data_IF_204794178695
#
_entry.id   IF_204794178695
#
_cell.length_a   1.000
_cell.length_b   1.000
_cell.length_c   1.000
_cell.angle_alpha   90.00
_cell.angle_beta   90.00
_cell.angle_gamma   90.00
#
_symmetry.space_group_name_H-M   'P 1'
#
loop_
_entity.id
_entity.type
_entity.pdbx_description
1 polymer ?
#
# COMPACT_ATOMS: atom_id res chain seq x y z
N UNK A 1 -44.27 33.60 -3.45
CA UNK A 1 -43.83 34.31 -4.18
C UNK A 1 -43.26 33.03 -5.93
N UNK A 2 -44.15 32.85 -6.78
CA UNK A 2 -43.83 32.41 -7.83
C UNK A 2 -42.29 32.61 -8.22
N UNK A 3 -41.15 31.93 -9.02
CA UNK A 3 -39.83 32.47 -9.36
C UNK A 3 -40.46 33.31 -10.51
N UNK A 4 -39.75 33.98 -10.60
CA UNK A 4 -39.44 34.32 -12.54
C UNK A 4 -39.77 33.59 -12.79
N UNK A 5 -38.48 32.24 -13.01
CA UNK A 5 -38.36 31.50 -13.68
C UNK A 5 -39.45 30.30 -13.91
N UNK A 6 -40.41 29.82 -12.86
CA UNK A 6 -42.08 29.13 -12.99
C UNK A 6 -43.05 29.76 -13.89
N UNK A 7 -42.76 31.34 -13.68
CA UNK A 7 -43.95 32.33 -14.30
C UNK A 7 -43.25 32.21 -16.24
N UNK A 8 -42.09 32.12 -16.47
CA UNK A 8 -41.61 31.99 -17.91
C UNK A 8 -41.42 30.30 -18.48
N UNK A 9 -41.86 29.68 -17.40
CA UNK A 9 -41.98 28.07 -17.53
C UNK A 9 -43.33 27.98 -17.98
N UNK A 10 -44.22 28.38 -17.21
CA UNK A 10 -45.89 28.31 -17.77
C UNK A 10 -46.33 29.06 -18.29
N UNK A 11 -45.40 30.20 -18.78
CA UNK A 11 -45.60 30.84 -20.42
C UNK A 11 -45.34 30.12 -21.59
N UNK A 12 -44.09 29.71 -21.66
CA UNK A 12 -43.92 28.66 -22.83
C UNK A 12 -44.30 27.25 -22.53
N UNK A 13 -45.40 27.04 -21.65
CA UNK A 13 -45.95 25.62 -21.63
C UNK A 13 -45.01 24.07 -21.46
N UNK A 14 -43.84 24.80 -21.11
CA UNK A 14 -42.68 23.73 -20.56
C UNK A 14 -42.66 23.01 -19.37
N UNK A 15 -42.11 22.02 -19.09
CA UNK A 15 -41.72 21.78 -17.86
C UNK A 15 -39.54 22.00 -17.50
N UNK A 16 -39.86 22.37 -16.69
CA UNK A 16 -38.17 22.53 -15.96
C UNK A 16 -37.23 21.76 -16.57
N UNK A 17 -37.49 20.26 -16.55
CA UNK A 17 -36.66 19.15 -16.82
C UNK A 17 -36.48 19.55 -18.70
N UNK A 18 -37.63 19.56 -19.65
CA UNK A 18 -37.72 20.14 -21.00
C UNK A 18 -36.78 20.69 -21.50
N UNK A 19 -36.90 22.42 -20.36
CA UNK A 19 -35.76 23.24 -20.23
C UNK A 19 -34.41 22.93 -19.99
N UNK A 20 -33.66 22.54 -19.10
CA UNK A 20 -32.83 21.71 -19.26
C UNK A 20 -32.51 20.83 -20.07
N UNK A 21 -33.22 20.04 -20.73
CA UNK A 21 -33.19 19.00 -21.87
C UNK A 21 -32.71 19.87 -23.40
N UNK A 22 -33.40 20.94 -23.27
CA UNK A 22 -32.67 21.94 -24.82
C UNK A 22 -31.57 22.87 -24.11
N UNK A 23 -31.32 22.99 -22.88
CA UNK A 23 -30.15 23.90 -22.87
C UNK A 23 -29.07 23.26 -22.95
N UNK A 24 -29.05 21.56 -22.74
CA UNK A 24 -27.92 20.41 -22.51
C UNK A 24 -27.62 19.84 -24.11
N UNK A 25 -29.14 19.80 -24.84
CA UNK A 25 -28.82 19.66 -26.63
C UNK A 25 -28.06 20.83 -27.17
N UNK A 26 -27.93 22.29 -26.94
CA UNK A 26 -27.10 22.80 -27.20
C UNK A 26 -25.55 23.41 -26.59
N UNK A 27 -25.73 23.20 -25.46
CA UNK A 27 -24.45 22.83 -24.67
C UNK A 27 -23.46 21.68 -25.22
N UNK A 28 -24.01 20.93 -25.18
CA UNK A 28 -23.00 19.46 -25.10
C UNK A 28 -22.42 19.56 -26.52
N UNK A 29 -23.22 20.13 -27.54
CA UNK A 29 -22.49 20.51 -28.73
C UNK A 29 -21.09 20.59 -28.26
N UNK A 30 -21.63 22.07 -28.48
CA UNK A 30 -20.53 23.47 -27.94
C UNK A 30 -19.12 22.97 -27.25
N UNK A 31 -19.46 21.71 -25.84
CA UNK A 31 -18.53 21.41 -25.37
C UNK A 31 -17.59 20.79 -25.72
N UNK A 32 -18.28 19.55 -26.15
CA UNK A 32 -17.54 18.71 -27.55
C UNK A 32 -16.63 19.56 -28.47
N UNK A 33 -17.18 20.47 -29.14
CA UNK A 33 -16.50 20.88 -30.47
C UNK A 33 -14.81 21.72 -29.46
N UNK A 34 -15.30 22.32 -28.42
CA UNK A 34 -13.92 22.81 -27.64
C UNK A 34 -13.41 22.23 -27.33
N UNK A 35 -13.79 20.61 -26.92
CA UNK A 35 -12.98 19.58 -25.76
C UNK A 35 -11.99 19.06 -27.34
N UNK A 36 -12.71 18.83 -28.18
CA UNK A 36 -11.87 18.28 -29.67
C UNK A 36 -11.04 19.29 -29.68
N UNK A 37 -10.99 20.51 -30.20
CA UNK A 37 -10.35 21.24 -30.56
C UNK A 37 -8.91 21.62 -29.25
N UNK A 38 -9.39 21.80 -27.84
CA UNK A 38 -8.45 21.63 -26.87
C UNK A 38 -7.31 20.18 -26.87
N UNK A 39 -8.15 19.31 -27.07
CA UNK A 39 -7.07 18.22 -27.60
C UNK A 39 -6.36 17.90 -28.70
N UNK A 40 -6.71 18.50 -29.50
CA UNK A 40 -5.78 18.70 -30.83
C UNK A 40 -4.29 19.43 -30.58
N UNK A 41 -4.45 20.62 -29.61
CA UNK A 41 -3.55 21.30 -29.38
C UNK A 41 -2.34 20.90 -28.83
N UNK A 42 -1.06 20.93 -29.40
CA UNK A 42 0.12 20.77 -28.61
C UNK A 42 0.65 20.81 -27.19
N UNK A 43 0.33 21.75 -26.54
CA UNK A 43 -0.17 21.93 -25.42
C UNK A 43 -1.00 20.52 -24.74
N UNK A 44 -1.21 20.63 -25.17
CA UNK A 44 -2.37 19.04 -24.81
C UNK A 44 -1.98 17.72 -24.71
N UNK A 45 -1.51 17.92 -26.03
CA UNK A 45 -1.13 16.74 -26.25
C UNK A 45 0.73 16.19 -25.54
N UNK A 46 1.25 17.39 -25.62
CA UNK A 46 2.07 17.38 -24.84
C UNK A 46 2.41 16.81 -22.80
N UNK A 47 1.04 17.74 -22.76
CA UNK A 47 0.96 17.44 -20.91
C UNK A 47 0.32 15.98 -20.77
N UNK A 48 -0.18 15.47 -21.93
CA UNK A 48 -0.98 14.17 -21.93
C UNK A 48 0.29 13.16 -21.70
N UNK A 49 1.45 12.99 -22.50
CA UNK A 49 2.44 12.32 -22.84
C UNK A 49 3.78 12.50 -21.59
N UNK A 50 3.60 13.46 -21.00
CA UNK A 50 4.33 14.21 -19.94
C UNK A 50 3.65 13.08 -18.64
N UNK A 51 2.36 13.41 -18.85
CA UNK A 51 1.38 12.50 -17.72
C UNK A 51 1.60 10.96 -17.59
N UNK A 52 1.46 10.53 -18.54
CA UNK A 52 1.95 8.55 -18.95
C UNK A 52 3.21 8.77 -18.78
N UNK A 53 4.14 8.91 -18.91
CA UNK A 53 5.32 9.09 -18.71
C UNK A 53 5.64 9.30 -17.00
N UNK A 54 5.40 9.91 -16.39
CA UNK A 54 5.43 10.44 -14.94
C UNK A 54 4.08 9.21 -14.20
N UNK A 55 3.42 8.65 -14.76
CA UNK A 55 2.50 8.10 -14.11
C UNK A 55 2.87 6.34 -14.25
N UNK A 56 3.54 6.04 -15.50
CA UNK A 56 4.47 4.72 -15.55
C UNK A 56 5.43 4.85 -14.85
N UNK A 57 6.34 5.87 -14.74
CA UNK A 57 7.36 5.86 -13.95
C UNK A 57 6.70 5.77 -12.23
N UNK A 58 5.86 6.36 -11.53
CA UNK A 58 5.53 5.99 -10.09
C UNK A 58 4.81 4.71 -10.20
N UNK A 59 4.06 3.78 -10.99
CA UNK A 59 3.35 2.70 -10.88
C UNK A 59 4.78 1.93 -10.60
N UNK A 60 5.67 2.05 -11.48
CA UNK A 60 7.03 1.07 -11.56
C UNK A 60 7.87 1.43 -10.45
N UNK A 61 7.70 2.69 -10.31
CA UNK A 61 8.72 2.86 -8.74
C UNK A 61 8.31 2.70 -7.82
N UNK A 62 6.83 2.44 -7.05
CA UNK A 62 5.88 1.81 -6.07
C UNK A 62 5.65 0.30 -6.00
N UNK A 63 5.96 -0.57 -7.35
CA UNK A 63 6.20 -1.70 -7.20
C UNK A 63 7.55 -2.23 -6.97
N UNK A 64 8.53 -1.53 -7.34
CA UNK A 64 10.12 -1.86 -7.12
C UNK A 64 10.28 -1.53 -5.54
N UNK A 65 10.03 -0.76 -5.58
CA UNK A 65 9.89 -0.10 -3.88
C UNK A 65 9.76 -0.76 -2.77
N UNK A 66 8.37 -1.68 -2.83
CA UNK A 66 7.82 -2.56 -2.17
C UNK A 66 8.48 -3.90 -2.16
N UNK A 67 9.40 -4.13 -2.86
CA UNK A 67 10.52 -4.73 -2.83
C UNK A 67 11.95 -4.73 -2.44
N UNK A 68 12.33 -3.52 -3.03
CA UNK A 68 13.84 -3.49 -2.54
C UNK A 68 13.44 -2.27 -1.63
N UNK A 69 12.93 -1.68 -1.38
CA UNK A 69 12.74 -0.44 -0.04
C UNK A 69 12.54 0.82 -0.70
N UNK A 70 11.97 2.04 -0.34
CA UNK A 70 11.55 3.03 -0.55
C UNK A 70 12.98 3.99 -1.03
N UNK A 71 12.70 4.57 -2.25
CA UNK A 71 13.65 4.85 -3.11
C UNK A 71 14.82 4.57 -3.45
N UNK A 72 14.35 3.11 -3.69
CA UNK A 72 15.77 2.20 -4.42
C UNK A 72 15.67 2.31 -5.98
N UNK A 73 14.07 2.40 -6.44
CA UNK A 73 14.00 3.02 -7.71
C UNK A 73 14.61 3.84 -8.67
N UNK A 74 14.45 4.90 -8.02
CA UNK A 74 15.53 6.10 -8.84
C UNK A 74 17.35 5.48 -8.62
N UNK A 75 17.17 4.88 -8.23
CA UNK A 75 19.14 4.55 -8.11
C UNK A 75 19.41 4.11 -9.60
N UNK A 76 18.60 3.19 -9.83
CA UNK A 76 18.73 2.28 -11.10
C UNK A 76 18.09 2.81 -11.95
N UNK A 77 16.50 2.68 -12.03
CA UNK A 77 16.08 3.79 -13.49
C UNK A 77 15.84 5.15 -13.26
N UNK A 78 15.88 5.75 -14.88
CA UNK A 78 15.32 6.95 -15.56
C UNK A 78 13.82 6.98 -14.91
N UNK A 79 13.25 8.26 -15.50
CA UNK A 79 11.87 8.55 -15.55
C UNK A 79 11.07 8.43 -16.43
N UNK A 80 12.04 7.55 -17.64
CA UNK A 80 11.00 7.24 -18.78
C UNK A 80 11.51 5.35 -18.20
N UNK A 81 11.58 4.56 -17.44
CA UNK A 81 11.92 3.53 -16.76
C UNK A 81 13.07 2.74 -17.75
N UNK A 82 14.32 3.84 -17.85
CA UNK A 82 15.13 2.64 -18.61
C UNK A 82 16.32 2.49 -17.40
N UNK A 83 16.70 1.45 -17.57
CA UNK A 83 18.04 0.94 -16.35
C UNK A 83 19.35 1.80 -17.06
N UNK A 84 19.49 2.69 -15.78
CA UNK A 84 20.91 3.42 -16.47
C UNK A 84 22.36 2.61 -15.04
N UNK A 85 21.46 2.03 -13.75
CA UNK A 85 22.47 1.56 -12.93
C UNK A 85 22.43 0.09 -12.85
N UNK A 86 22.58 -0.85 -13.71
CA UNK A 86 22.83 -2.52 -13.31
C UNK A 86 23.70 -2.36 -12.31
N UNK A 87 24.62 -2.04 -11.95
CA UNK A 87 25.30 -2.81 -11.18
C UNK A 87 24.55 -2.15 -9.44
N UNK A 88 23.41 -0.93 -9.43
CA UNK A 88 23.05 -0.92 -8.58
C UNK A 88 21.97 -1.98 -7.96
N UNK A 89 21.05 -2.18 -9.05
CA UNK A 89 20.05 -3.41 -9.45
C UNK A 89 20.47 -4.47 -8.94
N UNK A 90 22.03 -5.10 -9.07
CA UNK A 90 22.60 -6.14 -8.74
C UNK A 90 22.83 -6.21 -7.22
N UNK A 91 23.12 -5.37 -7.05
CA UNK A 91 23.36 -5.31 -5.31
C UNK A 91 22.23 -5.07 -4.45
N UNK A 92 20.58 -4.81 -4.87
CA UNK A 92 19.74 -4.53 -4.23
C UNK A 92 18.92 -5.93 -4.31
N UNK A 93 19.09 -6.34 -5.50
CA UNK A 93 19.04 -7.98 -5.29
C UNK A 93 19.81 -8.85 -4.38
N UNK A 94 20.90 -8.91 -4.66
CA UNK A 94 21.97 -9.77 -3.83
C UNK A 94 21.25 -9.35 -2.11
N UNK A 95 21.35 -8.06 -2.03
CA UNK A 95 20.84 -7.71 -0.60
C UNK A 95 19.72 -8.58 -0.28
N UNK A 96 18.22 -8.21 -1.25
CA UNK A 96 17.33 -9.11 -0.96
C UNK A 96 17.58 -10.88 -0.75
N UNK A 97 18.36 -11.29 -1.11
CA UNK A 97 18.40 -12.49 -1.36
C UNK A 97 18.87 -12.91 -0.48
N UNK A 98 20.03 -12.44 0.13
CA UNK A 98 20.32 -12.46 1.76
C UNK A 98 19.86 -12.47 2.70
N UNK A 99 18.67 -11.38 2.61
CA UNK A 99 17.98 -11.27 3.55
C UNK A 99 16.66 -12.48 3.78
N UNK A 100 16.31 -12.59 2.56
CA UNK A 100 15.65 -13.41 2.72
C UNK A 100 16.11 -15.06 2.99
N UNK A 101 17.34 -15.52 2.72
CA UNK A 101 17.78 -16.63 2.98
C UNK A 101 18.36 -16.28 4.58
N UNK A 102 18.87 -15.37 5.16
CA UNK A 102 18.55 -15.25 6.33
C UNK A 102 17.68 -15.60 7.45
N UNK A 103 16.22 -14.99 6.31
CA UNK A 103 14.89 -15.10 7.01
C UNK A 103 14.55 -16.65 7.31
N UNK A 104 14.89 -17.19 6.36
CA UNK A 104 14.27 -19.12 6.27
C UNK A 104 15.53 -19.66 6.99
N UNK A 105 16.51 -19.22 7.19
CA UNK A 105 17.56 -19.45 8.17
C UNK A 105 17.00 -19.59 9.15
N UNK A 106 17.31 -19.01 9.97
CA UNK A 106 16.06 -18.45 11.10
C UNK A 106 14.87 -18.79 11.39
N UNK A 107 13.84 -18.75 10.66
CA UNK A 107 12.81 -19.69 10.87
C UNK A 107 12.64 -21.17 10.69
N UNK A 108 14.75 -21.62 9.91
CA UNK A 108 14.41 -22.95 9.93
C UNK A 108 15.39 -23.69 11.49
N UNK A 109 16.09 -22.43 12.00
CA UNK A 109 16.95 -23.09 12.93
C UNK A 109 15.84 -23.14 14.19
N UNK A 110 14.91 -21.64 14.45
CA UNK A 110 14.08 -21.65 15.51
C UNK A 110 13.08 -22.80 15.15
N UNK A 111 12.53 -23.56 14.29
CA UNK A 111 11.67 -24.37 14.04
C UNK A 111 12.32 -26.04 14.47
N UNK A 112 13.71 -25.98 13.93
CA UNK A 112 14.64 -27.34 14.89
C UNK A 112 15.12 -27.19 16.27
N UNK A 113 14.84 -26.30 17.04
CA UNK A 113 14.67 -26.06 18.55
C UNK A 113 13.52 -26.23 19.04
N UNK A 114 13.27 -27.28 18.81
CA UNK A 114 12.33 -28.27 20.09
C UNK A 114 13.00 -28.22 21.08
N UNK A 115 13.87 -27.33 21.57
CA UNK A 115 14.25 -27.63 23.34
C UNK A 115 13.11 -27.95 24.14
N UNK A 116 12.89 -29.49 24.19
CA UNK A 116 11.69 -30.05 25.26
C UNK A 116 12.14 -29.71 26.72
N UNK A 117 12.08 -28.58 27.60
CA UNK A 117 12.16 -27.18 28.76
C UNK A 117 10.90 -28.13 29.30
N UNK A 118 10.42 -29.32 28.99
CA UNK A 118 9.68 -29.81 30.22
C UNK A 118 10.52 -30.13 31.92
N UNK A 119 11.72 -30.06 31.40
CA UNK A 119 12.75 -30.05 33.22
C UNK A 119 12.79 -28.73 34.15
N UNK A 120 12.67 -27.82 33.43
CA UNK A 120 12.88 -26.68 33.91
C UNK A 120 12.69 -25.44 34.68
N UNK A 121 10.90 -25.54 34.45
CA UNK A 121 9.71 -24.60 35.46
C UNK A 121 8.60 -25.26 36.24
N UNK A 122 9.17 -25.35 37.52
CA UNK A 122 7.64 -25.61 38.08
C UNK A 122 7.14 -23.72 38.20
N UNK A 123 6.00 -24.11 38.44
CA UNK A 123 4.64 -23.33 38.82
C UNK A 123 4.33 -22.73 36.86
N UNK A 124 3.23 -22.96 36.72
CA UNK A 124 2.30 -22.32 35.39
C UNK A 124 1.62 -21.74 36.73
N UNK A 125 1.99 -20.28 35.68
CA UNK A 125 0.49 -19.69 36.51
C UNK A 125 -0.87 -20.25 35.22
N UNK A 126 -1.56 -20.19 35.47
CA UNK A 126 -3.42 -21.19 34.95
C UNK A 126 -3.70 -20.41 33.99
N UNK A 127 -2.89 -20.11 32.33
CA UNK A 127 -3.30 -19.88 31.18
C UNK A 127 -4.37 -20.57 30.96
N UNK A 128 -5.52 -20.06 30.38
CA UNK A 128 -6.47 -20.48 30.29
C UNK A 128 -6.74 -21.52 28.69
N UNK A 129 -6.11 -21.33 27.85
CA UNK A 129 -5.78 -21.66 26.29
C UNK A 129 -5.12 -23.33 26.22
N UNK A 130 -6.05 -24.00 25.50
CA UNK A 130 -6.07 -25.08 25.33
C UNK A 130 -4.50 -25.42 24.67
N UNK A 131 -4.02 -26.44 24.60
CA UNK A 131 -2.51 -26.66 23.60
C UNK A 131 -2.84 -26.42 22.38
N UNK A 132 -3.56 -26.15 21.57
CA UNK A 132 -3.86 -25.80 20.10
C UNK A 132 -3.64 -24.24 20.39
N UNK A 133 -4.32 -23.89 20.99
CA UNK A 133 -4.45 -22.26 21.17
C UNK A 133 -3.16 -22.22 21.53
N UNK A 134 -2.79 -22.59 22.14
CA UNK A 134 -1.42 -22.15 22.61
C UNK A 134 -0.31 -22.14 21.55
N UNK A 135 -0.33 -23.32 20.69
CA UNK A 135 -0.14 -23.61 19.13
C UNK A 135 0.03 -22.06 18.32
N UNK A 136 -1.46 -21.55 18.13
CA UNK A 136 -1.66 -20.11 17.51
C UNK A 136 -1.32 -19.23 17.98
N UNK A 137 -1.36 -18.45 19.56
CA UNK A 137 -1.18 -17.73 20.07
C UNK A 137 0.80 -17.62 19.62
N UNK A 138 1.91 -18.57 19.61
CA UNK A 138 2.64 -18.78 19.48
C UNK A 138 2.96 -18.43 18.10
N UNK A 139 2.20 -18.85 16.90
CA UNK A 139 2.38 -18.00 15.68
C UNK A 139 2.09 -16.78 15.96
N UNK A 140 1.12 -16.08 16.47
CA UNK A 140 0.89 -14.65 16.46
C UNK A 140 1.84 -14.06 16.84
N UNK A 141 2.28 -14.72 18.30
CA UNK A 141 3.42 -13.92 18.99
C UNK A 141 4.38 -14.26 18.07
N UNK A 142 5.14 -14.82 17.13
CA UNK A 142 6.04 -15.04 16.25
C UNK A 142 6.19 -13.89 14.76
N UNK A 143 4.91 -13.21 14.73
CA UNK A 143 4.78 -12.63 13.40
C UNK A 143 4.97 -10.79 13.94
N UNK A 144 4.07 -10.68 14.76
CA UNK A 144 4.60 -9.69 15.77
C UNK A 144 5.93 -9.31 16.78
N UNK A 145 6.55 -10.58 16.86
CA UNK A 145 7.83 -9.80 17.53
C UNK A 145 8.97 -10.06 16.22
N UNK A 146 8.57 -10.50 14.82
CA UNK A 146 9.54 -10.45 13.40
C UNK A 146 8.96 -8.69 13.23
N UNK A 147 8.07 -8.37 13.12
CA UNK A 147 7.44 -7.33 12.89
C UNK A 147 7.76 -6.13 13.59
N UNK A 148 7.64 -6.21 14.75
CA UNK A 148 8.07 -5.39 15.79
C UNK A 148 9.41 -5.48 16.87
N UNK A 149 10.47 -6.28 15.60
CA UNK A 149 11.78 -6.16 16.32
C UNK A 149 12.67 -4.80 16.56
N UNK A 150 13.46 -4.17 17.81
CA UNK A 150 14.15 -3.04 17.54
C UNK A 150 14.83 -2.68 16.11
N UNK A 151 15.55 -4.16 15.26
CA UNK A 151 16.58 -3.71 14.11
C UNK A 151 15.56 -3.80 13.25
N UNK A 152 14.43 -4.04 12.93
CA UNK A 152 13.63 -3.28 11.66
C UNK A 152 12.61 -2.05 12.45
N UNK A 153 12.10 -1.50 12.81
CA UNK A 153 11.51 -0.62 13.70
C UNK A 153 12.71 0.63 14.36
N UNK A 154 12.80 1.38 13.70
CA UNK A 154 13.65 2.63 13.77
C UNK A 154 13.68 3.35 15.97
N UNK A 155 11.99 3.71 15.59
CA UNK A 155 12.06 4.29 17.23
C UNK A 155 11.01 3.55 17.96
N UNK A 156 9.82 2.55 17.90
CA UNK A 156 9.38 1.93 18.69
C UNK A 156 9.17 0.59 19.35
N UNK A 157 10.55 -0.02 18.44
CA UNK A 157 10.25 -1.81 18.20
C UNK A 157 10.81 -2.20 19.96
N UNK A 158 11.12 -1.35 20.68
CA UNK A 158 11.72 -1.98 22.00
C UNK A 158 10.60 -1.53 23.24
N UNK A 159 9.57 -0.47 23.71
CA UNK A 159 8.26 -0.68 24.15
C UNK A 159 7.48 -1.89 23.34
N UNK A 160 7.23 -1.89 21.94
CA UNK A 160 6.37 -3.41 21.70
C UNK A 160 7.24 -4.56 21.81
N UNK A 161 8.01 -4.75 21.69
CA UNK A 161 8.57 -5.88 22.53
C UNK A 161 8.46 -6.40 23.93
N UNK A 162 8.74 -5.01 24.68
CA UNK A 162 8.43 -5.67 26.45
C UNK A 162 6.93 -6.10 26.79
N UNK A 163 5.71 -5.23 25.50
CA UNK A 163 4.44 -5.70 25.35
C UNK A 163 4.52 -6.79 25.06
N UNK A 164 5.22 -7.37 24.11
CA UNK A 164 4.95 -8.82 23.79
C UNK A 164 5.53 -9.82 24.73
N UNK A 165 6.74 -9.34 25.35
CA UNK A 165 7.44 -9.98 26.39
C UNK A 165 5.92 -10.67 27.89
N UNK A 166 5.52 -9.35 27.87
CA UNK A 166 4.12 -9.55 28.96
C UNK A 166 3.20 -10.44 28.52
N UNK A 167 3.08 -10.41 27.20
CA UNK A 167 1.94 -11.03 26.41
C UNK A 167 2.09 -12.90 26.45
N UNK A 168 3.48 -12.96 26.47
CA UNK A 168 4.08 -14.02 26.22
C UNK A 168 3.93 -14.91 27.47
N UNK A 169 3.99 -14.44 28.64
CA UNK A 169 3.83 -14.64 29.88
C UNK A 169 2.85 -15.06 30.53
N UNK A 170 1.19 -14.56 30.00
CA UNK A 170 0.29 -14.41 30.47
C UNK A 170 -0.44 -15.42 29.54
N UNK A 171 -0.17 -15.32 28.22
CA UNK A 171 -0.21 -16.61 27.33
C UNK A 171 0.36 -18.27 27.87
N UNK A 172 1.32 -17.90 28.37
CA UNK A 172 2.29 -19.22 29.23
C UNK A 172 2.53 -19.91 28.07
N UNK A 173 3.53 -19.03 27.22
CA UNK A 173 4.17 -19.46 25.85
C UNK A 173 5.41 -19.05 25.61
#
# INVERSE_FOLDING_TARGET
MQSTLKKKLNEMEISEERLWDYVYEKLTPIQKDIKEEYEKTEEYQAAHEHHDIVSAYQDAQQAFDAIYGKDTYKTCYDVFNTLRNPQQLERLKERKRQSDEYTKRSYQSYSSDNYDWSSLLGNTAASNYSDSEKKMLKKIYRVAAAKFHPDVTSNHGDTMMKFLGKLKKQWGI
#
